data_IF_805446212589
#
_entry.id   IF_805446212589
#
_cell.length_a   1.000
_cell.length_b   1.000
_cell.length_c   1.000
_cell.angle_alpha   90.00
_cell.angle_beta   90.00
_cell.angle_gamma   90.00
#
_symmetry.space_group_name_H-M   'P 1'
#
loop_
_entity.id
_entity.type
_entity.pdbx_description
1 polymer ?
#
# COMPACT_ATOMS: atom_id res chain seq x y z
N UNK A 1 -6.31 -7.49 26.52
CA UNK A 1 -7.21 -6.38 25.37
C UNK A 1 -6.91 -5.24 25.59
N UNK A 2 -6.23 -5.18 24.44
CA UNK A 2 -6.61 -3.49 24.50
C UNK A 2 -7.51 -2.76 24.22
N UNK A 3 -8.00 -1.57 24.73
CA UNK A 3 -8.96 -0.56 25.14
C UNK A 3 -8.55 0.60 24.30
N UNK A 4 -9.48 1.75 23.84
CA UNK A 4 -9.23 2.95 23.16
C UNK A 4 -8.74 3.86 24.21
N UNK A 5 -9.94 3.65 25.49
CA UNK A 5 -10.16 4.44 26.56
C UNK A 5 -8.76 4.53 27.50
N UNK A 6 -7.82 3.52 27.34
CA UNK A 6 -6.46 3.31 28.19
C UNK A 6 -5.09 4.28 27.40
N UNK A 7 -5.77 4.46 26.34
CA UNK A 7 -4.30 5.53 25.91
C UNK A 7 -4.80 6.98 26.50
N UNK A 8 -2.78 7.12 26.47
CA UNK A 8 -2.21 8.57 27.54
C UNK A 8 -2.69 9.57 26.75
N UNK A 9 -1.79 9.15 25.53
CA UNK A 9 -1.76 10.49 24.19
C UNK A 9 -1.41 9.68 22.88
N UNK A 10 -1.53 10.27 21.86
CA UNK A 10 -1.36 10.26 20.68
C UNK A 10 -0.17 11.53 20.11
N UNK A 11 0.99 11.04 20.09
CA UNK A 11 1.89 12.13 19.95
C UNK A 11 2.71 11.79 18.39
N UNK A 12 3.94 12.78 18.29
CA UNK A 12 4.89 12.28 16.99
C UNK A 12 5.85 11.15 18.02
N UNK A 13 5.92 10.42 17.18
CA UNK A 13 7.18 9.51 17.63
C UNK A 13 8.63 10.41 17.98
N UNK A 14 9.33 9.67 19.86
CA UNK A 14 10.06 10.09 19.84
C UNK A 14 11.22 9.20 19.95
N UNK A 15 10.51 7.74 20.01
CA UNK A 15 11.54 6.93 20.14
C UNK A 15 11.73 6.60 18.48
N UNK A 16 11.32 6.73 17.48
CA UNK A 16 11.49 6.24 16.23
C UNK A 16 11.88 7.62 15.38
N UNK A 17 12.23 7.61 14.47
CA UNK A 17 12.62 9.07 13.96
C UNK A 17 11.95 9.74 13.43
N UNK A 18 10.59 9.14 12.79
CA UNK A 18 9.70 9.66 12.13
C UNK A 18 8.03 8.87 12.01
N UNK A 19 7.14 9.35 12.11
CA UNK A 19 5.43 8.71 12.52
C UNK A 19 4.68 9.71 13.94
N UNK A 20 4.15 8.40 13.98
CA UNK A 20 3.32 8.98 15.57
C UNK A 20 3.20 7.46 16.68
N UNK A 21 3.36 8.24 17.81
CA UNK A 21 3.04 6.77 18.79
C UNK A 21 1.35 7.04 19.54
N UNK A 22 1.02 5.50 19.25
CA UNK A 22 -0.29 5.69 20.55
C UNK A 22 -0.03 5.08 21.80
N UNK A 23 0.41 5.74 22.91
CA UNK A 23 0.21 5.72 24.36
C UNK A 23 -0.27 5.26 24.61
N UNK A 24 0.05 3.84 25.45
CA UNK A 24 -0.72 3.27 26.37
C UNK A 24 -0.06 3.19 27.96
N UNK A 25 -0.66 2.80 28.67
CA UNK A 25 0.24 2.34 29.91
C UNK A 25 1.03 1.21 30.41
N UNK A 26 2.37 1.72 31.17
CA UNK A 26 3.29 0.60 31.53
C UNK A 26 4.62 0.63 29.81
N UNK A 27 4.53 1.91 29.58
CA UNK A 27 5.40 2.33 28.23
C UNK A 27 4.74 1.32 26.95
N UNK A 28 3.91 0.89 27.12
CA UNK A 28 3.11 0.19 25.80
C UNK A 28 3.12 0.96 24.51
N UNK A 29 3.67 1.06 23.57
CA UNK A 29 3.63 2.11 22.21
C UNK A 29 3.15 1.60 21.26
N UNK A 30 2.30 1.98 20.80
CA UNK A 30 1.97 1.17 19.16
C UNK A 30 2.65 2.58 18.50
N UNK A 31 3.08 2.54 17.51
CA UNK A 31 4.14 2.82 16.43
C UNK A 31 3.38 2.84 14.94
N UNK A 32 3.21 4.19 14.35
CA UNK A 32 2.56 4.06 13.19
C UNK A 32 3.36 5.73 11.87
N UNK A 33 3.40 5.31 11.16
CA UNK A 33 4.13 6.28 9.96
C UNK A 33 3.41 6.84 9.43
N UNK A 34 2.31 6.65 9.39
CA UNK A 34 1.31 7.20 8.36
C UNK A 34 -0.08 8.27 9.27
N UNK A 35 -0.11 9.15 9.27
CA UNK A 35 -1.19 9.85 9.77
C UNK A 35 -2.78 9.30 9.86
N UNK A 36 -3.04 8.61 8.33
CA UNK A 36 -4.36 8.67 8.36
C UNK A 36 -4.74 7.14 8.33
N UNK A 37 -3.52 5.94 9.17
CA UNK A 37 -3.63 4.80 10.09
C UNK A 37 -4.29 5.12 10.95
N UNK A 38 -4.10 6.04 12.14
CA UNK A 38 -4.68 6.33 13.27
C UNK A 38 -6.15 5.89 13.52
N UNK A 39 -6.57 6.49 12.33
CA UNK A 39 -7.62 6.10 12.50
C UNK A 39 -8.79 5.61 12.23
N UNK A 40 -8.09 4.38 11.25
CA UNK A 40 -8.37 2.93 10.81
C UNK A 40 -8.18 1.81 11.94
N UNK A 41 -7.00 2.05 12.96
CA UNK A 41 -6.49 1.19 14.18
C UNK A 41 -6.90 1.52 15.13
N UNK A 42 -7.81 2.71 15.51
CA UNK A 42 -8.57 2.77 16.57
C UNK A 42 -10.19 2.34 16.51
N UNK A 43 -10.33 2.59 15.33
CA UNK A 43 -11.94 1.62 14.95
C UNK A 43 -11.47 -0.03 14.84
N UNK A 44 -10.51 -0.08 14.43
CA UNK A 44 -10.30 -1.91 14.57
C UNK A 44 -10.02 -2.40 15.96
N UNK A 45 -9.29 -1.35 17.08
CA UNK A 45 -8.92 -1.90 18.14
C UNK A 45 -10.46 -1.83 19.23
N UNK A 46 -11.51 -0.60 18.42
CA UNK A 46 -12.50 -0.79 19.72
C UNK A 46 -13.86 -1.48 18.76
N UNK A 47 -13.86 -1.58 17.58
CA UNK A 47 -15.40 -2.39 16.97
C UNK A 47 -14.71 -3.96 16.13
N UNK A 48 -13.25 -4.57 16.32
CA UNK A 48 -13.09 -5.53 15.95
C UNK A 48 -13.08 -5.45 14.16
N UNK A 49 -14.04 -5.11 14.11
CA UNK A 49 -14.59 -5.18 12.41
C UNK A 49 -15.23 -4.07 11.39
N UNK A 50 -14.27 -3.36 10.72
CA UNK A 50 -14.65 -2.06 10.07
C UNK A 50 -14.48 -2.14 8.15
N UNK A 51 -15.27 -1.26 8.11
CA UNK A 51 -14.99 -0.87 6.93
C UNK A 51 -15.04 0.40 6.08
N UNK A 52 -15.25 0.97 4.89
CA UNK A 52 -15.10 2.19 4.20
C UNK A 52 -16.16 3.09 4.92
N UNK A 53 -17.04 2.51 5.18
CA UNK A 53 -18.84 3.12 5.89
C UNK A 53 -18.06 3.99 7.42
N UNK A 54 -17.01 3.55 8.09
CA UNK A 54 -16.85 4.06 9.46
C UNK A 54 -15.94 5.39 9.40
N UNK A 55 -15.39 5.61 7.80
CA UNK A 55 -14.73 6.92 7.34
C UNK A 55 -15.14 7.60 6.14
N UNK A 56 -16.24 7.65 5.80
CA UNK A 56 -16.69 8.30 5.04
C UNK A 56 -18.03 9.04 5.78
N UNK A 57 -18.07 9.15 6.93
CA UNK A 57 -19.38 9.73 7.91
C UNK A 57 -20.73 9.18 7.47
N UNK A 58 -20.93 7.51 7.29
CA UNK A 58 -22.08 7.28 7.08
C UNK A 58 -22.69 6.18 8.81
N UNK A 59 -21.84 6.84 9.37
CA UNK A 59 -22.11 6.36 10.51
C UNK A 59 -21.25 7.08 11.92
N UNK A 60 -21.78 6.78 13.17
CA UNK A 60 -21.06 7.74 14.26
C UNK A 60 -19.70 7.29 15.29
N UNK A 61 -19.07 6.08 14.08
CA UNK A 61 -18.17 5.51 15.15
C UNK A 61 -17.11 5.92 15.10
N UNK A 62 -16.39 7.17 14.25
CA UNK A 62 -15.39 7.39 14.07
C UNK A 62 -15.82 9.22 15.20
N UNK A 63 -16.64 9.78 15.03
CA UNK A 63 -17.40 10.14 16.00
C UNK A 63 -17.23 9.84 17.10
N UNK A 64 -17.53 8.74 18.08
CA UNK A 64 -17.36 7.73 19.23
C UNK A 64 -15.97 7.66 19.24
N UNK A 65 -15.45 7.93 18.74
CA UNK A 65 -13.68 7.53 18.94
C UNK A 65 -13.09 8.39 18.91
N UNK A 66 -13.27 9.46 18.56
CA UNK A 66 -12.94 11.26 18.71
C UNK A 66 -13.44 11.68 20.21
N UNK A 67 -14.40 11.33 20.95
CA UNK A 67 -15.14 12.01 21.58
C UNK A 67 -14.67 11.03 22.57
N UNK A 68 -13.87 10.28 22.85
CA UNK A 68 -13.47 8.99 24.01
C UNK A 68 -12.22 9.50 23.60
N UNK A 69 -11.66 9.83 22.51
CA UNK A 69 -9.39 10.64 22.95
C UNK A 69 -9.63 12.10 23.14
N UNK A 70 -10.85 12.79 23.19
CA UNK A 70 -10.52 14.21 23.29
C UNK A 70 -9.76 14.92 24.10
N UNK A 71 -8.88 15.42 23.43
CA UNK A 71 -7.78 16.42 24.23
C UNK A 71 -6.57 15.37 24.69
N UNK A 72 -6.28 14.11 23.90
CA UNK A 72 -5.50 12.83 23.63
C UNK A 72 -4.66 12.83 22.67
N UNK A 73 -5.02 13.77 21.86
CA UNK A 73 -4.60 14.01 20.10
C UNK A 73 -4.45 15.39 19.95
N UNK A 74 -3.34 15.49 18.45
CA UNK A 74 -3.81 16.85 18.49
C UNK A 74 -5.15 16.88 17.32
N UNK A 75 -6.29 17.82 16.96
CA UNK A 75 -7.29 17.44 16.47
C UNK A 75 -7.29 17.56 14.32
N UNK A 76 -5.80 17.84 14.41
CA UNK A 76 -5.70 17.76 12.60
C UNK A 76 -5.03 16.40 12.46
N UNK A 77 -5.08 15.39 12.99
CA UNK A 77 -4.63 14.50 13.00
C UNK A 77 -5.54 13.37 12.49
N UNK A 78 -6.62 13.34 13.26
CA UNK A 78 -7.81 12.42 12.66
C UNK A 78 -9.08 13.60 12.44
N UNK A 79 -9.12 12.95 10.46
CA UNK A 79 -10.15 13.73 10.10
C UNK A 79 -11.64 13.32 10.42
N UNK A 80 -12.52 13.93 10.48
CA UNK A 80 -13.94 13.66 10.04
C UNK A 80 -14.45 13.02 8.83
N UNK A 81 -13.92 12.78 7.79
CA UNK A 81 -14.01 12.08 6.86
C UNK A 81 -12.81 11.85 6.06
N UNK A 82 -13.03 10.69 5.05
CA UNK A 82 -11.51 10.44 4.25
C UNK A 82 -12.44 9.97 3.28
N UNK A 83 -11.94 10.86 2.03
CA UNK A 83 -12.48 10.60 0.70
C UNK A 83 -12.11 8.74 0.10
N UNK A 84 -10.50 8.62 0.24
CA UNK A 84 -10.11 7.36 0.49
C UNK A 84 -10.20 6.82 1.21
N UNK A 85 -11.64 5.70 2.10
CA UNK A 85 -11.84 5.75 3.09
C UNK A 85 -11.31 4.12 3.66
N UNK A 86 -10.76 3.37 2.78
CA UNK A 86 -10.29 2.30 1.92
C UNK A 86 -8.69 2.40 2.72
N UNK A 87 -7.78 3.34 2.44
CA UNK A 87 -6.13 3.38 2.70
C UNK A 87 -5.97 3.71 4.05
N UNK A 88 -6.87 4.03 5.20
CA UNK A 88 -6.53 4.02 6.61
C UNK A 88 -6.53 2.61 6.96
N UNK A 89 -7.45 1.57 6.15
CA UNK A 89 -7.46 0.16 6.70
C UNK A 89 -6.74 -0.52 6.31
N UNK A 90 -6.60 -0.69 4.63
CA UNK A 90 -5.28 -1.54 3.73
C UNK A 90 -4.37 -1.13 3.91
N UNK A 91 -4.08 0.17 4.58
CA UNK A 91 -2.23 0.75 4.64
C UNK A 91 -1.81 0.01 5.83
N UNK A 92 -2.56 -0.55 6.78
CA UNK A 92 -2.04 -1.12 8.47
C UNK A 92 -1.41 -2.37 8.12
N UNK A 93 -2.02 -3.09 7.19
CA UNK A 93 -0.86 -4.67 6.92
C UNK A 93 0.12 -3.99 5.76
N UNK A 94 0.00 -3.36 4.65
CA UNK A 94 0.66 -3.25 3.47
C UNK A 94 1.81 -2.26 3.57
N UNK A 95 1.44 -1.34 4.27
CA UNK A 95 2.74 -0.33 4.93
C UNK A 95 2.94 -0.21 6.14
N UNK A 96 2.20 -0.32 7.33
CA UNK A 96 2.32 -0.04 8.60
C UNK A 96 2.74 -1.36 9.16
N UNK A 97 3.23 -2.66 8.63
CA UNK A 97 3.15 -4.18 8.50
C UNK A 97 2.65 -4.71 10.19
N UNK A 98 1.03 -4.00 10.55
CA UNK A 98 0.57 -4.51 11.23
C UNK A 98 -0.20 -6.30 10.45
N UNK A 99 0.51 -7.34 10.48
CA UNK A 99 0.09 -8.89 9.84
C UNK A 99 -1.09 -9.17 10.76
N UNK A 100 -1.72 -8.89 11.74
CA UNK A 100 -2.61 -9.36 12.46
C UNK A 100 -3.97 -8.35 11.89
N UNK A 101 -3.62 -6.98 10.79
CA UNK A 101 -5.09 -6.82 10.41
C UNK A 101 -5.17 -7.33 8.64
N UNK A 102 -6.27 -8.48 8.49
CA UNK A 102 -6.88 -8.20 7.41
C UNK A 102 -7.87 -7.88 6.78
N UNK A 103 -8.11 -8.16 5.31
CA UNK A 103 -9.33 -7.95 5.02
C UNK A 103 -10.35 -8.99 4.79
N UNK A 104 -11.53 -9.31 4.84
CA UNK A 104 -12.53 -10.17 4.95
C UNK A 104 -13.87 -9.95 4.03
N UNK A 105 -14.22 -10.78 3.01
CA UNK A 105 -14.87 -10.53 1.86
C UNK A 105 -14.64 -9.79 1.03
N UNK A 106 -14.24 -10.19 -0.50
CA UNK A 106 -14.22 -9.78 -1.47
C UNK A 106 -15.48 -9.44 -2.75
N UNK A 107 -16.29 -9.64 -2.17
CA UNK A 107 -17.59 -9.44 -2.54
C UNK A 107 -18.72 -8.05 -1.80
N UNK A 108 -18.70 -6.99 -2.07
CA UNK A 108 -19.07 -5.80 -1.59
C UNK A 108 -18.04 -4.98 -1.09
N UNK A 109 -18.50 -4.11 0.09
CA UNK A 109 -17.43 -3.36 0.59
C UNK A 109 -16.64 -4.23 1.25
N UNK A 110 -15.51 -3.45 1.07
CA UNK A 110 -13.92 -4.72 1.60
C UNK A 110 -14.71 -4.60 3.45
N UNK A 111 -14.47 -5.33 4.04
CA UNK A 111 -14.16 -5.50 5.78
C UNK A 111 -12.94 -5.34 5.92
N UNK A 112 -12.26 -4.97 6.99
CA UNK A 112 -10.82 -5.44 7.70
C UNK A 112 -11.35 -5.62 9.41
N UNK A 113 -10.57 -6.61 9.61
CA UNK A 113 -10.91 -7.18 11.07
C UNK A 113 -9.21 -7.37 11.89
N UNK A 114 -9.45 -6.75 13.26
CA UNK A 114 -8.41 -7.28 13.64
C UNK A 114 -8.65 -7.95 15.33
N UNK A 115 -9.01 -9.28 15.55
CA UNK A 115 -9.04 -9.88 16.96
C UNK A 115 -8.42 -9.01 18.00
N UNK A 116 -9.38 -9.61 19.02
CA UNK A 116 -9.01 -9.37 20.29
C UNK A 116 -7.57 -9.72 21.09
N UNK A 117 -7.95 -11.52 20.36
CA UNK A 117 -6.78 -11.85 20.79
C UNK A 117 -5.35 -11.29 19.97
N UNK A 118 -5.52 -10.73 18.82
CA UNK A 118 -3.73 -10.31 18.63
C UNK A 118 -3.91 -9.03 18.65
N UNK A 119 -4.63 -7.97 19.80
CA UNK A 119 -4.19 -6.73 20.23
C UNK A 119 -2.83 -6.36 21.31
N UNK A 120 -2.56 -7.82 21.54
CA UNK A 120 -1.03 -7.48 22.46
C UNK A 120 0.11 -7.69 20.89
N UNK A 121 -0.19 -8.30 19.63
CA UNK A 121 1.09 -8.21 18.71
C UNK A 121 0.88 -6.38 18.48
N UNK A 122 0.16 -5.93 18.34
CA UNK A 122 0.47 -4.48 17.64
C UNK A 122 1.69 -3.59 18.87
N UNK A 123 2.05 -4.20 19.46
CA UNK A 123 2.81 -3.40 20.32
C UNK A 123 4.32 -3.72 19.82
N UNK A 124 4.74 -5.08 18.94
CA UNK A 124 5.60 -5.55 18.02
C UNK A 124 6.46 -4.55 17.52
N UNK A 125 6.94 -4.35 17.50
CA UNK A 125 8.25 -3.66 16.25
C UNK A 125 8.07 -4.08 15.04
N UNK A 126 6.94 -3.28 14.28
CA UNK A 126 7.23 -4.25 12.72
C UNK A 126 8.24 -3.24 11.62
N UNK A 127 8.52 -4.02 10.47
CA UNK A 127 9.12 -3.67 9.79
C UNK A 127 8.45 -2.99 8.93
N UNK A 128 8.31 -1.49 8.59
CA UNK A 128 7.43 -0.40 8.37
C UNK A 128 8.37 -0.73 6.44
N UNK A 129 6.69 -0.71 5.88
CA UNK A 129 7.22 -0.35 4.43
C UNK A 129 7.98 0.62 3.85
N UNK A 130 8.91 0.88 3.69
CA UNK A 130 9.65 1.99 3.09
C UNK A 130 9.37 2.05 1.73
N UNK A 131 8.59 2.56 1.05
CA UNK A 131 8.45 2.78 -0.05
C UNK A 131 9.44 4.16 -0.87
N UNK A 132 10.52 3.32 -0.81
CA UNK A 132 11.58 4.13 -1.28
C UNK A 132 11.00 5.18 -2.79
N UNK A 133 10.60 6.62 -2.62
CA UNK A 133 10.08 7.04 -3.94
C UNK A 133 11.08 7.14 -4.95
N UNK A 134 11.62 6.50 -6.06
CA UNK A 134 12.49 6.89 -7.46
C UNK A 134 12.22 8.48 -7.15
N UNK A 135 13.36 9.29 -7.62
CA UNK A 135 13.68 10.46 -7.29
C UNK A 135 13.50 10.52 -9.36
N UNK A 136 13.37 12.16 -9.33
CA UNK A 136 13.11 12.53 -10.64
C UNK A 136 13.89 12.17 -11.94
N UNK A 137 15.73 12.02 -10.96
CA UNK A 137 16.44 11.42 -11.81
C UNK A 137 16.58 10.25 -12.42
N UNK A 138 16.48 8.96 -11.06
CA UNK A 138 16.12 8.12 -11.28
C UNK A 138 14.84 7.54 -12.69
N UNK A 139 13.79 7.77 -12.40
CA UNK A 139 12.32 7.93 -13.09
C UNK A 139 12.59 8.00 -14.73
N UNK A 140 14.10 9.38 -15.37
CA UNK A 140 14.06 10.00 -16.06
C UNK A 140 15.25 8.69 -16.73
N UNK A 141 16.34 8.25 -15.91
CA UNK A 141 17.11 7.44 -16.69
C UNK A 141 16.05 6.05 -16.88
N UNK A 142 15.39 5.86 -16.07
CA UNK A 142 14.64 4.44 -16.04
C UNK A 142 13.93 4.22 -17.49
N UNK A 143 13.30 5.77 -17.71
CA UNK A 143 12.57 6.15 -19.22
C UNK A 143 13.63 6.24 -20.22
N UNK A 144 14.62 6.34 -20.21
CA UNK A 144 15.78 6.79 -21.04
C UNK A 144 16.12 5.70 -21.30
N UNK A 145 16.65 4.41 -20.69
CA UNK A 145 16.73 3.26 -20.64
C UNK A 145 16.04 2.58 -22.13
N UNK A 146 14.75 2.78 -21.42
CA UNK A 146 13.73 1.75 -22.19
C UNK A 146 13.32 2.80 -23.39
N UNK A 147 13.83 4.06 -23.84
CA UNK A 147 13.28 4.66 -25.43
C UNK A 147 12.07 5.14 -24.77
N UNK A 148 11.58 5.32 -23.67
CA UNK A 148 10.12 6.29 -23.48
C UNK A 148 8.97 5.28 -23.76
N UNK A 149 9.49 3.87 -23.72
CA UNK A 149 7.87 2.99 -24.11
C UNK A 149 8.09 2.11 -22.88
N UNK A 150 7.01 1.41 -22.83
CA UNK A 150 6.78 0.34 -22.32
C UNK A 150 7.22 -0.53 -21.98
N UNK A 151 8.08 -1.00 -20.81
CA UNK A 151 9.02 -2.51 -21.06
C UNK A 151 8.23 -3.81 -21.41
N UNK A 152 7.23 -3.95 -21.28
CA UNK A 152 6.53 -4.64 -21.43
C UNK A 152 5.62 -5.16 -22.89
N UNK A 153 5.14 -4.16 -23.85
CA UNK A 153 4.49 -4.18 -24.51
C UNK A 153 4.86 -2.60 -25.48
N UNK A 154 5.71 -2.28 -25.51
CA UNK A 154 6.39 -1.33 -26.57
C UNK A 154 5.43 0.23 -26.26
N UNK A 155 4.53 0.43 -25.93
CA UNK A 155 3.35 1.79 -25.76
C UNK A 155 3.88 2.49 -25.36
N UNK A 156 3.72 3.65 -26.29
CA UNK A 156 4.67 5.24 -25.91
C UNK A 156 3.85 5.84 -24.48
N UNK A 157 4.89 5.59 -23.34
CA UNK A 157 4.42 6.08 -22.35
C UNK A 157 4.15 7.76 -21.91
N UNK A 158 3.28 8.22 -21.28
CA UNK A 158 3.07 9.52 -21.15
C UNK A 158 2.41 9.68 -19.24
N UNK A 159 3.59 10.75 -19.21
CA UNK A 159 2.80 11.45 -17.54
C UNK A 159 1.00 11.40 -17.44
N UNK A 160 0.60 11.01 -16.46
CA UNK A 160 -1.05 10.63 -16.24
C UNK A 160 -1.06 12.62 -16.65
N UNK A 161 -0.63 13.46 -15.98
CA UNK A 161 -1.06 15.34 -16.29
C UNK A 161 -1.20 15.42 -17.36
N UNK A 162 -0.12 14.76 -18.53
CA UNK A 162 -0.19 15.12 -20.22
C UNK A 162 -1.30 14.84 -21.06
N UNK A 163 -2.01 13.58 -20.52
CA UNK A 163 -2.96 12.66 -20.97
C UNK A 163 -4.46 13.45 -20.87
N UNK A 164 -5.50 13.58 -22.13
CA UNK A 164 -6.38 14.39 -22.27
C UNK A 164 -7.51 13.03 -21.51
N UNK A 165 -8.39 13.53 -21.04
CA UNK A 165 -9.34 12.68 -20.34
C UNK A 165 -9.69 12.28 -21.25
N UNK A 166 -10.28 11.74 -22.59
CA UNK A 166 -10.95 11.28 -23.29
C UNK A 166 -10.18 10.81 -24.41
N UNK A 167 -9.23 9.98 -24.00
CA UNK A 167 -8.04 9.46 -24.47
C UNK A 167 -8.52 7.82 -24.53
N UNK A 168 -8.73 7.37 -26.21
CA UNK A 168 -8.92 6.00 -26.38
C UNK A 168 -7.53 5.01 -25.69
N UNK A 169 -7.87 4.07 -25.22
CA UNK A 169 -6.89 2.76 -24.40
C UNK A 169 -5.89 3.60 -23.42
N UNK A 170 -6.29 4.63 -22.63
CA UNK A 170 -5.72 5.60 -21.47
C UNK A 170 -4.42 4.34 -20.50
N UNK A 171 -5.14 3.59 -19.94
CA UNK A 171 -3.94 2.55 -19.92
C UNK A 171 -2.97 2.04 -20.22
N UNK A 172 -2.80 2.01 -21.82
CA UNK A 172 -1.49 1.71 -23.14
C UNK A 172 -0.74 2.70 -22.49
N UNK A 173 -1.04 4.12 -22.09
CA UNK A 173 -0.32 5.18 -22.36
C UNK A 173 0.07 5.93 -21.45
N UNK A 174 -0.33 5.33 -19.80
CA UNK A 174 -0.46 5.80 -18.52
C UNK A 174 0.89 5.51 -18.30
N UNK A 175 1.94 6.58 -17.93
CA UNK A 175 3.04 5.79 -17.20
C UNK A 175 2.78 4.88 -15.62
N UNK A 176 3.66 4.53 -15.21
CA UNK A 176 3.84 3.62 -14.15
C UNK A 176 5.30 3.43 -13.68
N UNK A 177 5.47 3.56 -13.20
CA UNK A 177 7.40 2.94 -11.93
C UNK A 177 6.81 1.54 -11.36
N UNK A 178 7.38 0.25 -11.76
CA UNK A 178 7.42 -1.21 -10.52
C UNK A 178 8.37 -1.68 -11.01
N UNK A 179 8.79 -2.40 -9.59
CA UNK A 179 9.96 -3.03 -9.63
C UNK A 179 9.78 -4.73 -10.74
N UNK A 180 10.92 -4.72 -11.46
CA UNK A 180 11.06 -5.52 -11.97
C UNK A 180 10.74 -6.95 -11.11
N UNK A 181 11.82 -7.70 -9.81
CA UNK A 181 11.23 -8.36 -9.03
C UNK A 181 10.73 -7.88 -7.62
N UNK A 182 9.56 -7.98 -7.52
CA UNK A 182 8.89 -7.41 -6.11
C UNK A 182 9.48 -7.61 -5.05
N UNK A 183 9.51 -6.63 -4.38
CA UNK A 183 10.04 -6.32 -3.10
C UNK A 183 9.47 -7.80 -2.22
N UNK A 184 8.67 -8.33 -2.11
CA UNK A 184 7.87 -9.43 -1.16
C UNK A 184 8.28 -10.58 -2.03
N UNK A 185 8.85 -10.44 -2.93
CA UNK A 185 10.03 -11.96 -3.60
C UNK A 185 11.61 -11.76 -3.84
N UNK A 186 11.97 -10.78 -2.79
CA UNK A 186 13.20 -10.85 -2.69
C UNK A 186 13.66 -9.65 -3.76
N UNK A 187 13.35 -8.70 -4.34
CA UNK A 187 13.35 -7.62 -5.27
C UNK A 187 14.04 -6.64 -4.35
N UNK A 188 15.10 -5.70 -4.72
CA UNK A 188 15.43 -4.60 -4.03
C UNK A 188 15.14 -3.25 -4.79
N UNK A 189 15.19 -2.13 -3.67
CA UNK A 189 15.23 -1.03 -4.31
C UNK A 189 15.86 -0.14 -5.11
N UNK A 190 16.67 -1.21 -5.86
CA UNK A 190 17.83 -0.05 -6.89
C UNK A 190 17.08 -0.02 -7.94
N UNK A 191 18.06 0.94 -8.76
CA UNK A 191 17.28 1.68 -9.66
C UNK A 191 17.36 0.81 -10.72
N UNK A 192 18.09 -0.34 -10.81
CA UNK A 192 18.10 -1.21 -11.69
C UNK A 192 17.29 -2.48 -11.50
N UNK A 193 16.58 -2.88 -10.69
CA UNK A 193 15.47 -3.40 -10.26
C UNK A 193 13.57 -2.76 -10.62
N UNK A 194 13.89 -1.13 -11.23
CA UNK A 194 12.56 -1.11 -11.86
C UNK A 194 12.95 -1.07 -13.36
N UNK A 195 11.73 -0.98 -13.72
CA UNK A 195 10.96 -0.46 -15.05
C UNK A 195 9.88 0.26 -15.27
N UNK A 196 10.00 0.57 -16.62
CA UNK A 196 8.42 1.78 -16.66
C UNK A 196 7.70 0.79 -17.42
N UNK A 197 6.55 1.00 -16.92
CA UNK A 197 5.60 0.08 -17.62
C UNK A 197 4.08 0.98 -17.93
N UNK A 198 2.87 0.68 -18.84
CA UNK A 198 1.86 1.14 -19.06
C UNK A 198 0.99 0.94 -17.87
N UNK A 199 -0.29 1.46 -17.61
CA UNK A 199 -0.90 1.16 -16.06
C UNK A 199 -1.35 -0.65 -16.74
N UNK A 200 -1.82 -0.73 -17.83
CA UNK A 200 -2.77 -2.02 -18.05
C UNK A 200 -1.52 -3.18 -17.88
N UNK A 201 -0.22 -3.03 -18.61
CA UNK A 201 0.77 -4.04 -18.57
C UNK A 201 0.93 -3.97 -16.87
N UNK A 202 0.86 -3.06 -16.26
CA UNK A 202 1.38 -3.13 -14.79
C UNK A 202 0.66 -3.63 -13.60
N UNK A 203 -1.12 -3.42 -14.26
CA UNK A 203 -1.88 -4.28 -13.44
C UNK A 203 -1.81 -5.39 -13.73
N UNK A 204 -1.67 -6.38 -15.02
CA UNK A 204 -1.45 -7.53 -15.80
C UNK A 204 -0.54 -8.39 -14.90
N UNK A 205 0.35 -7.52 -14.14
CA UNK A 205 1.97 -8.12 -13.69
C UNK A 205 1.88 -8.11 -12.57
N UNK A 206 0.39 -7.53 -11.60
CA UNK A 206 0.41 -8.00 -10.46
C UNK A 206 -0.76 -8.92 -10.34
N UNK A 207 -1.57 -9.10 -11.27
CA UNK A 207 -2.50 -10.06 -10.99
C UNK A 207 -1.38 -11.21 -11.47
N UNK A 208 -0.63 -11.34 -12.13
CA UNK A 208 0.18 -12.62 -12.55
C UNK A 208 1.08 -13.07 -11.22
N UNK A 209 1.57 -12.08 -11.00
CA UNK A 209 2.97 -12.19 -9.55
C UNK A 209 2.12 -12.62 -8.42
N UNK A 210 0.51 -12.33 -8.05
CA UNK A 210 -0.45 -12.81 -7.16
C UNK A 210 -0.32 -13.96 -7.12
N UNK A 211 -0.74 -14.55 -7.86
CA UNK A 211 -1.00 -16.23 -8.35
C UNK A 211 0.49 -16.78 -8.05
N UNK A 212 1.51 -16.63 -8.52
CA UNK A 212 2.60 -17.13 -9.10
C UNK A 212 3.26 -18.17 -8.12
N UNK A 213 3.53 -18.96 -7.94
CA UNK A 213 4.78 -20.14 -7.54
C UNK A 213 5.90 -20.53 -7.32
N UNK A 214 6.15 -20.08 -8.21
CA UNK A 214 7.58 -19.95 -8.77
C UNK A 214 8.24 -19.33 -8.04
N UNK A 215 9.74 -19.29 -8.04
CA UNK A 215 11.06 -18.59 -7.67
C UNK A 215 11.28 -17.24 -8.92
N UNK A 216 11.27 -16.24 -8.13
CA UNK A 216 11.20 -14.81 -9.29
C UNK A 216 12.68 -14.73 -9.52
N UNK A 217 12.74 -15.21 -11.04
CA UNK A 217 14.25 -14.81 -11.14
C UNK A 217 13.82 -13.94 -12.62
N UNK A 218 15.39 -13.87 -13.60
CA UNK A 218 15.34 -13.17 -14.45
C UNK A 218 15.01 -13.99 -15.73
N UNK A 219 14.69 -15.34 -15.64
CA UNK A 219 13.42 -16.02 -16.93
C UNK A 219 12.62 -15.70 -16.83
N UNK A 220 11.71 -14.69 -16.04
CA UNK A 220 10.31 -14.49 -16.30
C UNK A 220 10.64 -12.84 -17.40
N UNK A 221 9.42 -13.35 -18.42
CA UNK A 221 9.38 -12.34 -19.49
C UNK A 221 8.61 -10.79 -18.39
N UNK A 222 7.85 -11.07 -17.34
CA UNK A 222 7.46 -9.70 -16.48
C UNK A 222 8.42 -9.39 -15.76
N UNK A 223 9.41 -10.18 -15.42
CA UNK A 223 11.03 -9.44 -15.02
C UNK A 223 12.11 -9.19 -15.87
N UNK A 224 12.22 -9.85 -16.75
CA UNK A 224 12.99 -8.96 -17.95
C UNK A 224 12.77 -9.54 -19.24
N UNK A 225 11.46 -9.04 -19.75
CA UNK A 225 11.18 -8.68 -21.07
C UNK A 225 11.89 -8.50 -22.29
N UNK A 226 12.75 -8.35 -21.88
CA UNK A 226 13.95 -7.68 -23.06
C UNK A 226 14.71 -9.26 -23.86
N UNK A 227 14.97 -10.22 -22.62
CA UNK A 227 15.73 -11.85 -22.86
C UNK A 227 14.78 -12.42 -22.75
N UNK A 228 13.45 -13.13 -22.00
CA UNK A 228 12.08 -13.40 -21.62
C UNK A 228 10.74 -13.58 -22.44
N UNK A 229 10.40 -14.33 -23.01
CA UNK A 229 9.33 -14.18 -23.42
C UNK A 229 8.17 -15.23 -22.54
N UNK A 230 8.28 -15.96 -21.80
CA UNK A 230 7.58 -17.02 -21.21
C UNK A 230 7.47 -16.04 -19.85
N UNK A 231 5.97 -16.08 -19.31
CA UNK A 231 5.40 -15.81 -18.21
C UNK A 231 5.54 -16.65 -16.78
N UNK A 232 6.22 -16.77 -16.31
CA UNK A 232 6.65 -18.22 -15.37
C UNK A 232 5.71 -18.38 -14.84
N UNK A 233 4.61 -17.46 -13.78
CA UNK A 233 3.40 -17.70 -13.14
C UNK A 233 1.99 -18.74 -14.05
N UNK A 234 2.19 -18.60 -15.34
CA UNK A 234 1.19 -19.58 -15.98
C UNK A 234 2.57 -20.47 -17.24
N UNK A 235 3.11 -20.48 -17.99
CA UNK A 235 4.30 -21.04 -19.01
C UNK A 235 3.50 -20.19 -19.79
N UNK A 236 2.98 -19.14 -20.32
CA UNK A 236 2.57 -18.40 -21.53
C UNK A 236 3.81 -17.83 -22.48
N UNK A 237 3.59 -17.68 -23.54
CA UNK A 237 4.75 -17.46 -24.39
C UNK A 237 3.66 -16.05 -24.37
N UNK A 238 4.20 -14.92 -24.50
CA UNK A 238 3.94 -13.60 -24.56
C UNK A 238 4.25 -12.87 -25.92
N UNK A 239 5.01 -13.40 -26.57
CA UNK A 239 6.07 -13.04 -27.81
C UNK A 239 5.26 -11.99 -29.27
N UNK A 240 3.86 -12.32 -28.90
CA UNK A 240 2.57 -11.89 -29.41
C UNK A 240 2.56 -10.79 -29.17
N UNK A 241 2.64 -10.08 -28.37
CA UNK A 241 2.36 -8.72 -26.85
C UNK A 241 3.64 -8.29 -26.64
N UNK A 242 4.53 -8.63 -27.13
CA UNK A 242 5.69 -7.53 -26.48
C UNK A 242 6.37 -6.51 -27.18
#
# INVERSE_FOLDING_TARGET
MVKIEDIIEIRKAKLHERGYEIVFPNNKIIWLTKRRTIAGLLLLIKYQTCSEEDLVGANDRLVAIKTILKGKYENSWIKDRYGDANKPFSELWTEEGFSCVHAEGLQGNRKYVLNVYDHESLFNENAKSVRTQLSTADKTTILDRQGGVCNICGSKLKNSSNIPTHTFAKDRVTLEFDHRIPIDRGGENSIDNYQALCHYCNKCKRQMCFICKEQCDSTCALVNPEDSIIVKATGEDISDRL
#
